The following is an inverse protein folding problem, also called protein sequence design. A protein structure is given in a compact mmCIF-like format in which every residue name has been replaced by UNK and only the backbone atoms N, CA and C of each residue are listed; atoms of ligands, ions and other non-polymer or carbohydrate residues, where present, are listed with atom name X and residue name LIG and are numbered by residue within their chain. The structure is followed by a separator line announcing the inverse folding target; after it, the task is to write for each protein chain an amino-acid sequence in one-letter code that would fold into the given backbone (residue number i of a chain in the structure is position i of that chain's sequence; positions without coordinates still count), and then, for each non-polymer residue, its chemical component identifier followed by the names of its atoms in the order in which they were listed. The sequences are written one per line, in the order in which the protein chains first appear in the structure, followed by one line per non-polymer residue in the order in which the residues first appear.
data_IF_679678626716
#
_entry.id   IF_679678626716
#
_cell.length_a   1.000
_cell.length_b   1.000
_cell.length_c   1.000
_cell.angle_alpha   90.00
_cell.angle_beta   90.00
_cell.angle_gamma   90.00
#
_symmetry.space_group_name_H-M   'P 1'
#
loop_
_entity.id
_entity.type
_entity.pdbx_description
1 polymer ?
#
# COMPACT_ATOMS: atom_id res chain seq x y z
N UNK A 1 27.19 -2.41 -2.67
CA UNK A 1 25.73 -2.16 -1.62
C UNK A 1 25.30 -3.55 -1.94
N UNK A 2 25.00 -4.43 -3.41
CA UNK A 2 24.77 -5.56 -3.31
C UNK A 2 25.39 -6.74 -2.67
N UNK A 3 26.60 -6.57 -2.76
CA UNK A 3 27.27 -7.66 -1.91
C UNK A 3 27.56 -7.56 -0.15
N UNK A 4 27.22 -6.20 0.20
CA UNK A 4 26.67 -6.29 1.42
C UNK A 4 25.01 -6.56 1.68
N UNK A 5 24.41 -6.85 1.04
CA UNK A 5 23.21 -7.75 0.94
C UNK A 5 23.07 -8.94 0.92
N UNK A 6 24.29 -9.92 0.57
CA UNK A 6 24.42 -11.31 0.52
C UNK A 6 23.54 -12.13 -0.46
N UNK A 7 23.08 -11.18 -1.80
CA UNK A 7 22.10 -11.40 -3.01
C UNK A 7 23.04 -11.08 -3.71
N UNK A 8 23.98 -11.97 -4.54
CA UNK A 8 23.70 -12.08 -6.22
C UNK A 8 22.89 -11.67 -7.47
N UNK A 9 21.44 -11.90 -7.09
CA UNK A 9 20.34 -11.71 -8.07
C UNK A 9 19.32 -10.96 -7.82
N UNK A 10 19.45 -9.76 -7.13
CA UNK A 10 18.50 -8.63 -6.53
C UNK A 10 18.26 -7.91 -7.84
N UNK A 11 17.31 -8.24 -8.94
CA UNK A 11 17.29 -6.99 -9.75
C UNK A 11 16.26 -5.82 -9.16
N UNK A 12 16.09 -4.97 -10.27
CA UNK A 12 15.95 -3.08 -9.83
C UNK A 12 14.04 -3.59 -9.45
N UNK A 13 13.40 -4.37 -10.56
CA UNK A 13 12.25 -5.11 -10.67
C UNK A 13 11.72 -5.38 -9.01
N UNK A 14 12.88 -6.10 -8.20
CA UNK A 14 12.26 -6.90 -6.76
C UNK A 14 11.92 -5.60 -6.07
N UNK A 15 13.40 -4.73 -5.86
CA UNK A 15 13.05 -3.42 -5.05
C UNK A 15 11.64 -2.77 -5.31
N UNK A 16 11.16 -2.72 -6.95
CA UNK A 16 9.66 -1.74 -7.46
C UNK A 16 8.81 -2.78 -6.88
N UNK A 17 8.77 -3.90 -6.42
CA UNK A 17 8.24 -4.73 -5.92
C UNK A 17 8.09 -4.59 -4.48
N UNK A 18 9.00 -4.79 -3.90
CA UNK A 18 8.82 -4.26 -2.22
C UNK A 18 8.42 -2.87 -1.85
N UNK A 19 8.84 -1.99 -2.77
CA UNK A 19 8.29 -0.50 -2.46
C UNK A 19 6.29 -0.60 -2.90
N UNK A 20 5.89 -1.48 -3.95
CA UNK A 20 4.89 -1.69 -3.67
C UNK A 20 4.19 -2.25 -2.67
N UNK A 21 4.41 -3.05 -1.61
CA UNK A 21 4.44 -4.20 -1.09
C UNK A 21 4.00 -3.13 0.59
N UNK A 22 4.72 -2.33 0.37
CA UNK A 22 4.94 -0.94 1.44
C UNK A 22 4.34 0.04 1.68
N UNK A 23 4.09 0.88 0.34
CA UNK A 23 2.57 1.36 0.27
C UNK A 23 1.89 0.65 0.09
N UNK A 24 1.11 -0.44 0.02
CA UNK A 24 0.16 -1.30 0.73
C UNK A 24 -0.25 -1.50 2.05
N UNK A 25 1.29 -2.10 2.98
CA UNK A 25 0.83 -2.16 4.53
C UNK A 25 1.08 -0.34 4.99
N UNK A 26 0.90 0.68 4.67
CA UNK A 26 0.90 1.87 4.89
C UNK A 26 -0.36 2.05 4.79
N UNK A 27 -1.13 1.71 4.36
CA UNK A 27 -2.67 1.85 3.77
C UNK A 27 -3.05 2.71 1.98
N UNK A 28 -2.34 3.07 1.50
CA UNK A 28 -1.95 3.27 0.12
C UNK A 28 -3.29 2.65 -0.72
N UNK A 29 -4.00 3.55 -1.33
CA UNK A 29 -4.72 2.64 -2.40
C UNK A 29 -4.33 2.17 -3.88
N UNK A 30 -4.76 1.61 -4.06
CA UNK A 30 -5.04 0.29 -5.09
C UNK A 30 -4.01 1.29 -6.59
N UNK A 31 -4.59 2.77 -6.48
CA UNK A 31 -4.78 3.58 -7.95
C UNK A 31 -3.84 4.36 -7.60
N UNK A 32 -3.06 4.66 -5.94
CA UNK A 32 -2.04 5.90 -5.55
C UNK A 32 -1.06 4.20 -6.17
N UNK A 33 -0.72 3.61 -5.73
CA UNK A 33 0.44 2.21 -6.01
C UNK A 33 0.29 2.18 -7.08
N UNK A 34 -0.46 1.78 -8.07
CA UNK A 34 -0.61 1.98 -9.41
C UNK A 34 -0.33 3.18 -10.54
N UNK A 35 -0.19 4.54 -9.78
CA UNK A 35 0.33 5.39 -10.46
C UNK A 35 1.39 6.03 -10.21
N UNK A 36 2.29 5.65 -9.20
CA UNK A 36 3.18 5.67 -8.42
C UNK A 36 4.54 4.81 -9.16
N UNK A 37 3.89 3.22 -9.48
CA UNK A 37 4.78 2.37 -9.97
C UNK A 37 4.40 2.70 -11.53
N UNK A 38 3.81 3.76 -11.70
CA UNK A 38 3.64 3.77 -13.35
C UNK A 38 3.19 2.19 -14.35
N UNK A 39 2.41 1.61 -14.04
CA UNK A 39 1.13 0.82 -14.14
C UNK A 39 0.60 0.74 -15.18
N UNK A 40 0.43 -0.01 -16.40
CA UNK A 40 -0.49 0.26 -17.41
C UNK A 40 -1.79 -0.46 -16.91
N UNK A 41 -1.57 -1.28 -16.32
CA UNK A 41 -2.99 -2.34 -15.79
C UNK A 41 -2.93 -2.38 -14.48
N UNK A 42 -4.40 -1.97 -14.25
CA UNK A 42 -5.00 -2.29 -12.68
C UNK A 42 -4.49 -3.62 -12.00
N UNK A 43 -4.87 -5.13 -13.25
CA UNK A 43 -4.22 -6.30 -12.45
C UNK A 43 -2.45 -6.54 -12.32
N UNK A 44 -2.06 -5.57 -12.54
CA UNK A 44 -0.32 -5.20 -12.01
C UNK A 44 -0.81 -5.01 -10.79
N UNK A 45 -1.04 -3.88 -10.49
CA UNK A 45 -1.44 -3.60 -9.22
C UNK A 45 -2.06 -4.61 -7.79
N UNK A 46 -3.01 -5.19 -8.70
CA UNK A 46 -3.82 -5.81 -7.86
C UNK A 46 -3.07 -7.09 -6.97
N UNK A 47 -1.99 -7.76 -6.91
CA UNK A 47 -1.28 -8.13 -6.21
C UNK A 47 -0.72 -7.77 -5.11
N UNK A 48 -0.98 -6.16 -4.76
CA UNK A 48 -0.41 -5.88 -3.48
C UNK A 48 -1.64 -5.52 -2.65
N UNK A 49 -2.98 -6.11 -3.51
CA UNK A 49 -3.97 -5.84 -2.13
C UNK A 49 -3.85 -6.96 -1.40
N UNK A 50 -3.23 -8.46 -1.56
CA UNK A 50 -3.45 -9.46 -0.63
C UNK A 50 -2.22 -9.62 0.45
N UNK A 51 -1.95 -8.27 0.87
CA UNK A 51 -0.29 -8.84 1.52
C UNK A 51 -0.66 -8.27 3.01
N UNK A 52 -1.73 -7.65 3.41
CA UNK A 52 -1.88 -7.59 4.73
C UNK A 52 -3.37 -6.75 5.18
N UNK A 53 -4.16 -7.15 6.32
CA UNK A 53 -5.41 -7.35 6.70
C UNK A 53 -5.13 -5.83 7.72
N UNK A 54 -4.13 -5.60 8.16
CA UNK A 54 -4.13 -4.52 9.20
C UNK A 54 -4.40 -3.12 8.45
N UNK A 55 -3.71 -2.70 7.49
CA UNK A 55 -4.93 -1.38 6.72
C UNK A 55 -6.24 -1.64 6.52
N UNK A 56 -6.70 -2.52 6.39
CA UNK A 56 -8.14 -2.61 6.19
C UNK A 56 -8.86 -2.59 7.28
N UNK A 57 -8.33 -2.83 8.64
CA UNK A 57 -8.75 -2.79 10.04
C UNK A 57 -8.70 -0.86 10.36
N UNK A 58 -7.61 -0.53 10.15
CA UNK A 58 -7.47 0.76 10.23
C UNK A 58 -8.20 1.87 9.74
N UNK A 59 -8.08 1.67 8.17
CA UNK A 59 -9.26 2.27 7.35
C UNK A 59 -10.75 2.33 8.09
N UNK A 60 -11.21 1.27 7.91
CA UNK A 60 -12.71 1.09 8.83
C UNK A 60 -12.46 1.89 10.25
N UNK A 61 -11.32 1.56 10.82
CA UNK A 61 -11.81 2.28 12.62
C UNK A 61 -11.84 4.21 12.26
N UNK A 62 -10.88 4.26 11.32
CA UNK A 62 -10.64 5.96 11.00
C UNK A 62 -12.17 6.40 10.26
N UNK A 63 -12.27 5.77 9.44
CA UNK A 63 -13.74 6.40 8.48
C UNK A 63 -14.70 6.19 10.04
N UNK A 64 -15.36 5.51 10.30
CA UNK A 64 -16.27 5.34 11.40
C UNK A 64 -15.62 6.55 12.59
N UNK A 65 -14.79 6.46 13.25
CA UNK A 65 -14.26 7.63 14.11
C UNK A 65 -14.42 9.48 13.50
N UNK A 66 -14.04 9.19 12.38
CA UNK A 66 -14.43 10.46 11.36
C UNK A 66 -15.75 10.59 10.86
N UNK A 67 -16.45 9.64 10.87
CA UNK A 67 -18.50 10.23 10.89
C UNK A 67 -18.71 10.26 12.40
N UNK A 68 -18.07 9.89 13.39
CA UNK A 68 -18.78 10.24 14.64
C UNK A 68 -18.40 11.78 15.01
N UNK A 69 -17.46 12.13 14.88
CA UNK A 69 -16.83 13.18 15.32
C UNK A 69 -17.45 14.33 14.40
N UNK A 70 -17.76 14.20 12.74
CA UNK A 70 -19.24 14.93 11.96
C UNK A 70 -20.15 15.08 12.83
N UNK A 71 -20.72 13.95 13.11
CA UNK A 71 -21.49 13.94 14.02
C UNK A 71 -21.86 14.99 14.81
N UNK A 72 -21.11 14.73 16.22
CA UNK A 72 -20.83 15.23 17.38
C UNK A 72 -20.23 17.16 16.78
N UNK A 73 -20.01 17.48 16.00
CA UNK A 73 -19.90 18.78 15.51
C UNK A 73 -20.92 19.46 14.92
N UNK A 74 -22.00 18.75 14.46
CA UNK A 74 -23.16 19.22 13.52
C UNK A 74 -24.17 19.22 14.75
N UNK A 75 -23.92 19.23 16.29
CA UNK A 75 -25.20 19.42 17.39
C UNK A 75 -24.26 20.33 18.17
#
# INVERSE_FOLDING_TARGET
MLERAGRADLRIHDLRRTLGSWQAKTGASLLTIGKSLNHKSTRSTAIYARLDLGPVRESASRATAAMLNAAKNSA
#
